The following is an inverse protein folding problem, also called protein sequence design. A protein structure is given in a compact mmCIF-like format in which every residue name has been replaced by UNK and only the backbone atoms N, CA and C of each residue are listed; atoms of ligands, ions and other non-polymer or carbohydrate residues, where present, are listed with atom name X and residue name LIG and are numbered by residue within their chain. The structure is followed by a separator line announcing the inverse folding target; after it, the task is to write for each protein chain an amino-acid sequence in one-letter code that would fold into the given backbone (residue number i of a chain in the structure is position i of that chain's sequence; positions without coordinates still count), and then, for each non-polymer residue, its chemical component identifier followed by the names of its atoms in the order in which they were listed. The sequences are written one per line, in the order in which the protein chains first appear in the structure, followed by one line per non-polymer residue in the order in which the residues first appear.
data_IF_936304344313
#
_entry.id   IF_936304344313
#
_cell.length_a   1.000
_cell.length_b   1.000
_cell.length_c   1.000
_cell.angle_alpha   90.00
_cell.angle_beta   90.00
_cell.angle_gamma   90.00
#
_symmetry.space_group_name_H-M   'P 1'
#
loop_
_entity.id
_entity.type
_entity.pdbx_description
1 polymer ?
#
# COMPACT_ATOMS: atom_id res chain seq x y z
N UNK A 1 -0.49 -11.40 1.51
CA UNK A 1 -2.28 -11.74 1.68
C UNK A 1 -2.58 -13.42 1.06
N UNK A 2 -2.80 -14.49 1.92
CA UNK A 2 -2.71 -15.77 1.43
C UNK A 2 -3.83 -16.34 0.32
N UNK A 3 -3.72 -16.18 -0.58
CA UNK A 3 -4.87 -16.79 -1.98
C UNK A 3 -6.37 -16.73 -1.23
N UNK A 4 -6.36 -17.96 -0.41
CA UNK A 4 -7.99 -17.92 0.24
C UNK A 4 -8.82 -16.48 0.98
N UNK A 5 -7.74 -15.94 1.33
CA UNK A 5 -8.78 -14.26 1.49
C UNK A 5 -8.46 -13.36 1.01
N UNK A 6 -8.30 -13.39 -0.83
CA UNK A 6 -8.74 -12.25 -1.51
C UNK A 6 -10.07 -12.29 -1.62
N UNK A 7 -10.20 -10.94 -2.00
CA UNK A 7 -11.81 -10.66 -2.50
C UNK A 7 -12.84 -10.70 -1.33
N UNK A 8 -12.31 -10.87 -0.27
CA UNK A 8 -13.19 -10.80 1.50
C UNK A 8 -13.03 -9.55 1.74
N UNK A 9 -13.02 -8.37 1.18
CA UNK A 9 -12.72 -7.28 1.60
C UNK A 9 -11.80 -6.75 3.13
N UNK A 10 -10.73 -7.90 3.20
CA UNK A 10 -9.89 -7.76 4.13
C UNK A 10 -8.71 -6.76 4.43
N UNK A 11 -8.04 -6.57 2.97
CA UNK A 11 -7.16 -5.17 2.93
C UNK A 11 -8.07 -4.10 2.61
N UNK A 12 -9.32 -4.29 1.83
CA UNK A 12 -9.77 -2.51 2.91
C UNK A 12 -10.13 -2.59 4.18
N UNK A 13 -10.87 -3.66 4.52
CA UNK A 13 -10.65 -3.49 6.39
C UNK A 13 -9.20 -2.75 7.14
N UNK A 14 -8.35 -3.56 6.72
CA UNK A 14 -7.24 -3.28 6.86
C UNK A 14 -6.45 -1.50 6.76
N UNK A 15 -6.86 -1.12 5.55
CA UNK A 15 -6.09 0.12 4.97
C UNK A 15 -7.38 0.74 6.04
N UNK A 16 -9.20 0.77 5.98
CA UNK A 16 -10.07 1.50 7.11
C UNK A 16 -9.37 1.51 8.31
N UNK A 17 -8.64 1.06 9.12
CA UNK A 17 -8.70 1.09 10.04
C UNK A 17 -7.16 1.50 10.40
N UNK A 18 -5.99 1.46 9.31
CA UNK A 18 -5.12 2.33 9.36
C UNK A 18 -5.32 4.00 9.16
N UNK A 19 -6.19 4.40 8.38
CA UNK A 19 -6.91 5.79 7.87
C UNK A 19 -7.68 6.37 9.59
N UNK A 20 -8.51 5.32 10.31
CA UNK A 20 -8.86 5.97 11.27
C UNK A 20 -7.67 6.22 12.35
N UNK A 21 -6.93 5.29 12.53
CA UNK A 21 -5.43 5.71 13.16
C UNK A 21 -4.81 6.86 12.89
N UNK A 22 -4.28 6.72 11.48
CA UNK A 22 -3.64 8.26 11.04
C UNK A 22 -4.68 9.23 11.70
N UNK A 23 -5.73 9.36 11.17
CA UNK A 23 -6.53 10.34 11.63
C UNK A 23 -6.64 10.72 13.31
N UNK A 24 -6.68 9.80 14.16
CA UNK A 24 -6.64 9.88 15.64
C UNK A 24 -5.48 10.10 16.64
N UNK A 25 -3.99 9.79 15.64
CA UNK A 25 -2.70 10.60 16.13
C UNK A 25 -2.29 11.73 15.01
N UNK A 26 -3.38 12.68 14.59
CA UNK A 26 -2.98 13.56 13.69
C UNK A 26 -2.15 13.96 12.76
N UNK A 27 -1.98 12.59 12.01
CA UNK A 27 -0.88 12.16 11.43
C UNK A 27 -1.31 13.65 9.85
N UNK A 28 -0.37 13.95 9.73
CA UNK A 28 -0.46 14.98 8.26
C UNK A 28 -0.08 14.09 6.97
N UNK A 29 0.56 13.08 6.71
CA UNK A 29 1.45 12.29 5.50
C UNK A 29 1.59 11.17 5.96
N UNK A 30 1.03 10.12 5.57
CA UNK A 30 1.30 9.07 5.54
C UNK A 30 1.95 8.46 3.92
N UNK A 31 3.03 7.93 3.90
CA UNK A 31 3.04 7.31 3.00
C UNK A 31 3.56 5.66 2.91
N UNK A 32 3.51 5.06 1.67
CA UNK A 32 3.79 3.49 1.69
C UNK A 32 4.39 3.35 0.19
N UNK A 33 5.27 2.11 0.17
CA UNK A 33 5.97 1.92 -1.22
C UNK A 33 4.84 0.63 -1.71
N UNK A 34 5.16 0.12 -2.87
CA UNK A 34 4.33 -0.76 -3.70
C UNK A 34 5.55 -1.00 -4.58
N UNK A 35 5.72 -2.35 -4.89
CA UNK A 35 6.18 -3.12 -5.92
C UNK A 35 5.45 -2.36 -7.29
N UNK A 36 5.84 -2.24 -8.66
CA UNK A 36 5.11 -1.17 -9.60
C UNK A 36 4.21 -2.85 -10.49
N UNK A 37 4.67 -3.75 -10.48
CA UNK A 37 3.62 -4.76 -10.88
C UNK A 37 2.76 -5.28 -9.84
N UNK A 38 2.51 -4.97 -8.61
CA UNK A 38 1.33 -5.46 -7.98
C UNK A 38 0.19 -4.32 -8.09
N UNK A 39 -0.22 -4.54 -8.93
CA UNK A 39 -1.63 -3.22 -9.22
C UNK A 39 -2.34 -4.01 -8.49
N UNK A 40 -2.75 -4.74 -8.19
CA UNK A 40 -4.27 -5.04 -6.97
C UNK A 40 -3.76 -4.33 -5.88
N UNK A 41 -2.66 -4.25 -5.37
CA UNK A 41 -2.44 -3.19 -4.17
C UNK A 41 -2.09 -2.22 -4.33
N UNK A 42 -1.78 -1.69 -5.76
CA UNK A 42 -1.78 0.03 -5.62
C UNK A 42 -2.74 0.34 -6.22
N UNK A 43 -4.07 -0.15 -6.52
CA UNK A 43 -5.51 -0.41 -6.39
C UNK A 43 -6.25 -0.06 -5.33
N UNK A 44 -5.81 -0.82 -4.29
CA UNK A 44 -6.05 -0.97 -2.92
C UNK A 44 -5.42 0.23 -2.36
N UNK A 45 -4.66 1.05 -2.29
CA UNK A 45 -4.40 2.03 -1.69
C UNK A 45 -5.05 3.27 -2.49
N UNK A 46 -5.12 3.36 -3.57
CA UNK A 46 -5.66 4.58 -4.54
C UNK A 46 -7.34 4.40 -3.84
N UNK A 47 -7.97 3.42 -3.58
CA UNK A 47 -9.51 3.08 -3.21
C UNK A 47 -9.32 4.04 -1.48
N UNK A 48 -7.95 4.10 -1.30
CA UNK A 48 -8.05 4.86 0.45
C UNK A 48 -7.36 6.10 0.39
N UNK A 49 -7.60 6.85 -0.60
CA UNK A 49 -6.55 8.29 -1.08
C UNK A 49 -5.55 8.09 -0.80
N UNK A 50 -4.29 7.59 -1.38
CA UNK A 50 -2.92 7.68 -1.58
C UNK A 50 -2.78 7.52 -3.67
N UNK A 51 -2.05 8.32 -3.24
CA UNK A 51 -1.66 8.89 -5.04
C UNK A 51 -0.13 8.47 -5.08
N UNK A 52 0.36 7.99 -6.47
CA UNK A 52 1.67 7.54 -6.63
C UNK A 52 2.51 9.02 -6.37
N UNK A 53 3.34 9.10 -5.56
CA UNK A 53 4.27 10.44 -5.25
C UNK A 53 5.72 10.20 -6.56
N UNK A 54 5.87 8.69 -6.59
CA UNK A 54 7.12 8.45 -6.94
C UNK A 54 7.62 6.98 -7.48
N UNK A 55 8.55 7.09 -8.28
CA UNK A 55 8.93 5.71 -8.73
C UNK A 55 10.30 5.61 -8.69
N UNK A 56 10.68 4.53 -7.87
CA UNK A 56 12.26 4.22 -6.79
C UNK A 56 12.53 3.34 -8.56
N UNK A 57 13.49 3.09 -8.80
CA UNK A 57 14.54 2.13 -9.45
C UNK A 57 15.46 1.22 -8.47
N UNK A 58 15.69 0.14 -8.16
CA UNK A 58 16.07 -0.59 -7.04
C UNK A 58 17.27 -1.51 -8.07
N UNK A 59 18.68 -0.73 -8.19
CA UNK A 59 19.73 -1.74 -8.74
C UNK A 59 20.62 -2.67 -8.02
N UNK A 60 20.66 -3.56 -8.51
CA UNK A 60 21.66 -4.69 -7.71
C UNK A 60 22.47 -4.96 -8.35
N UNK A 61 24.08 -5.04 -8.50
CA UNK A 61 24.97 -5.70 -8.71
C UNK A 61 25.57 -6.94 -8.27
N UNK A 62 25.08 -8.28 -9.21
CA UNK A 62 25.22 -9.43 -8.72
C UNK A 62 26.74 -9.41 -8.23
N UNK A 63 26.96 -9.88 -6.75
CA UNK A 63 28.37 -10.31 -6.22
C UNK A 63 28.96 -11.54 -7.53
N UNK A 64 30.04 -10.85 -7.82
CA UNK A 64 31.12 -11.65 -8.72
C UNK A 64 31.56 -13.05 -7.43
#
# INVERSE_FOLDING_TARGET
MLPEWRRKGVGSRMMEALVELYQREHVQLATLEAVAENKPAIRLYQQHGYDIADSLFIYQTENF
#
